data_IF_421099024850
#
_entry.id   IF_421099024850
#
_cell.length_a   1.000
_cell.length_b   1.000
_cell.length_c   1.000
_cell.angle_alpha   90.00
_cell.angle_beta   90.00
_cell.angle_gamma   90.00
#
_symmetry.space_group_name_H-M   'P 1'
#
loop_
_entity.id
_entity.type
_entity.pdbx_description
1 polymer ?
#
# COMPACT_ATOMS: atom_id res chain seq x y z
N UNK A 1 -20.02 -12.33 6.33
CA UNK A 1 -20.21 -12.51 4.68
C UNK A 1 -20.82 -13.60 3.98
N UNK A 2 -21.08 -14.00 3.09
CA UNK A 2 -22.01 -14.56 2.81
C UNK A 2 -20.37 -15.92 2.20
N UNK A 3 -20.76 -16.89 2.13
CA UNK A 3 -19.71 -17.71 1.44
C UNK A 3 -19.23 -17.69 0.25
N UNK A 4 -20.31 -17.55 -0.72
CA UNK A 4 -20.17 -16.97 -2.38
C UNK A 4 -19.42 -15.98 -2.32
N UNK A 5 -19.24 -15.22 -1.85
CA UNK A 5 -18.70 -13.39 -1.80
C UNK A 5 -17.13 -13.65 -1.24
N UNK A 6 -16.63 -14.80 -0.23
CA UNK A 6 -15.25 -15.21 -0.08
C UNK A 6 -14.95 -16.26 -1.17
N UNK A 7 -15.86 -17.08 -2.14
CA UNK A 7 -15.18 -17.62 -2.75
C UNK A 7 -14.94 -16.92 -4.03
N UNK A 8 -15.38 -15.94 -4.41
CA UNK A 8 -15.42 -14.88 -5.75
C UNK A 8 -14.32 -14.18 -5.34
N UNK A 9 -14.13 -13.63 -4.28
CA UNK A 9 -12.69 -12.61 -4.24
C UNK A 9 -11.39 -13.56 -4.04
N UNK A 10 -11.47 -14.91 -3.67
CA UNK A 10 -10.91 -15.89 -3.68
C UNK A 10 -10.02 -16.56 -5.06
N UNK A 11 -11.28 -16.31 -5.94
CA UNK A 11 -11.10 -17.00 -7.02
C UNK A 11 -10.29 -15.59 -8.07
N UNK A 12 -11.21 -14.23 -7.99
CA UNK A 12 -10.30 -13.16 -8.62
C UNK A 12 -9.15 -13.31 -8.43
N UNK A 13 -8.73 -12.91 -6.93
CA UNK A 13 -7.23 -13.02 -6.32
C UNK A 13 -6.34 -14.12 -7.19
N UNK A 14 -6.91 -14.98 -7.10
CA UNK A 14 -6.14 -16.78 -7.57
C UNK A 14 -5.71 -15.97 -9.53
N UNK A 15 -6.63 -15.31 -9.91
CA UNK A 15 -6.59 -15.32 -11.69
C UNK A 15 -5.74 -14.05 -11.45
N UNK A 16 -5.99 -12.81 -10.86
CA UNK A 16 -4.39 -12.09 -11.17
C UNK A 16 -3.30 -12.27 -10.89
N UNK A 17 -3.16 -13.13 -9.79
CA UNK A 17 -1.99 -13.50 -9.34
C UNK A 17 -1.64 -14.83 -10.67
N UNK A 18 -2.23 -15.56 -11.14
CA UNK A 18 -1.94 -16.47 -12.40
C UNK A 18 -1.76 -15.42 -13.68
N UNK A 19 -2.06 -14.22 -13.69
CA UNK A 19 -1.73 -13.35 -14.66
C UNK A 19 -0.38 -12.90 -14.81
N UNK A 20 -0.34 -12.22 -13.51
CA UNK A 20 1.30 -12.04 -13.23
C UNK A 20 1.69 -12.54 -13.00
N UNK A 21 1.98 -13.92 -13.02
CA UNK A 21 2.84 -15.26 -12.98
C UNK A 21 3.14 -15.46 -14.34
N UNK A 22 1.98 -15.88 -15.36
CA UNK A 22 2.15 -15.71 -16.38
C UNK A 22 2.65 -14.29 -17.81
N UNK A 23 3.10 -13.01 -16.60
CA UNK A 23 3.83 -12.41 -17.17
C UNK A 23 5.29 -12.36 -17.01
N UNK A 24 5.42 -12.95 -16.15
CA UNK A 24 6.94 -13.00 -15.58
C UNK A 24 7.92 -13.67 -16.48
N UNK A 25 9.18 -13.17 -16.73
CA UNK A 25 9.71 -13.49 -17.55
C UNK A 25 9.87 -13.39 -19.17
N UNK A 26 8.54 -12.96 -19.47
CA UNK A 26 7.99 -12.64 -20.76
C UNK A 26 8.43 -10.73 -20.92
N UNK A 27 8.42 -10.61 -21.97
CA UNK A 27 8.45 -8.82 -23.10
C UNK A 27 6.78 -8.54 -22.78
N UNK A 28 6.25 -7.65 -21.89
CA UNK A 28 5.05 -7.28 -22.03
C UNK A 28 5.04 -6.18 -23.15
N UNK A 29 3.83 -6.35 -23.95
CA UNK A 29 3.33 -5.73 -24.61
C UNK A 29 3.02 -3.94 -23.90
N UNK A 30 3.28 -3.09 -24.91
CA UNK A 30 2.26 -2.14 -24.70
C UNK A 30 0.88 -1.85 -24.12
N UNK A 31 0.26 -1.64 -23.16
CA UNK A 31 -0.95 -1.60 -23.02
C UNK A 31 -1.11 -3.18 -21.86
N UNK A 32 -0.56 -3.77 -21.86
CA UNK A 32 -0.58 -5.20 -21.57
C UNK A 32 0.18 -5.26 -19.78
N UNK A 33 0.69 -4.15 -19.47
CA UNK A 33 1.01 -4.28 -18.01
C UNK A 33 1.37 -2.80 -17.49
N UNK A 34 2.36 -2.05 -16.56
CA UNK A 34 2.46 -0.88 -16.09
C UNK A 34 3.24 -0.27 -17.32
N UNK A 35 3.46 0.94 -17.55
CA UNK A 35 4.64 1.01 -18.90
C UNK A 35 5.83 1.80 -17.49
N UNK A 36 5.66 1.96 -16.34
CA UNK A 36 6.70 2.08 -15.62
C UNK A 36 6.26 2.09 -14.06
N UNK A 37 6.91 1.34 -13.10
CA UNK A 37 6.72 1.23 -12.07
C UNK A 37 7.87 1.51 -11.12
N UNK A 38 7.50 2.84 -10.42
CA UNK A 38 7.76 3.80 -9.39
C UNK A 38 8.25 3.10 -7.87
N UNK A 39 9.50 3.16 -7.21
CA UNK A 39 9.43 3.01 -6.04
C UNK A 39 9.77 4.33 -5.78
N UNK A 40 9.31 4.75 -4.50
CA UNK A 40 9.95 5.51 -3.65
C UNK A 40 10.97 5.20 -2.45
N UNK A 41 12.09 6.12 -2.09
CA UNK A 41 13.09 5.65 -0.84
C UNK A 41 13.10 7.06 -0.45
N UNK A 42 13.78 6.60 0.70
CA UNK A 42 13.80 7.56 1.95
C UNK A 42 14.88 8.35 1.43
N UNK A 43 15.88 7.80 1.07
CA UNK A 43 17.42 8.89 0.61
C UNK A 43 18.38 7.75 -0.45
N UNK A 44 19.00 8.41 -1.10
CA UNK A 44 20.00 7.93 -1.83
C UNK A 44 20.51 6.34 -1.84
N UNK A 45 20.85 6.37 -0.19
CA UNK A 45 21.28 5.10 0.15
C UNK A 45 20.21 3.77 -0.07
N UNK A 46 19.02 3.87 0.16
CA UNK A 46 17.89 2.89 0.43
C UNK A 46 17.59 3.24 -1.18
N UNK A 47 17.32 4.04 -1.94
CA UNK A 47 17.07 4.39 -3.64
C UNK A 47 18.48 3.02 -4.29
N UNK A 48 19.75 2.99 -3.53
CA UNK A 48 20.50 2.24 -4.35
C UNK A 48 20.22 0.50 -4.04
N UNK A 49 20.07 0.15 -2.93
CA UNK A 49 19.58 -0.89 -2.07
C UNK A 49 18.42 -1.38 -2.97
N UNK A 50 17.06 -0.42 -3.23
CA UNK A 50 16.27 -0.96 -4.01
C UNK A 50 16.21 -1.13 -5.53
N UNK A 51 17.36 -0.43 -6.40
CA UNK A 51 17.37 -0.65 -7.12
C UNK A 51 18.77 -1.98 -7.45
N UNK A 52 19.28 -2.32 -6.54
CA UNK A 52 20.12 -3.85 -6.27
C UNK A 52 18.84 -4.85 -6.67
N UNK A 53 17.61 -5.14 -5.54
CA UNK A 53 16.75 -5.83 -5.66
C UNK A 53 15.93 -5.90 -6.48
N UNK A 54 15.79 -4.79 -7.10
CA UNK A 54 14.64 -4.87 -8.43
C UNK A 54 15.95 -5.58 -9.38
N UNK A 55 17.08 -4.92 -9.77
CA UNK A 55 17.72 -5.77 -10.34
C UNK A 55 18.09 -7.29 -10.64
N UNK A 56 18.36 -7.83 -9.39
CA UNK A 56 18.64 -9.21 -9.26
C UNK A 56 17.35 -9.93 -9.06
N UNK A 57 15.53 -9.45 -9.08
CA UNK A 57 14.70 -9.96 -9.49
C UNK A 57 14.49 -9.62 -10.92
N UNK A 58 14.62 -8.95 -11.36
CA UNK A 58 15.03 -9.15 -13.16
C UNK A 58 15.91 -10.23 -13.82
N UNK A 59 16.90 -10.36 -13.25
CA UNK A 59 18.09 -11.42 -13.66
C UNK A 59 17.32 -12.98 -13.11
N UNK A 60 16.55 -12.74 -11.81
CA UNK A 60 15.76 -13.76 -11.95
C UNK A 60 14.43 -14.67 -12.68
N UNK A 61 14.42 -13.42 -13.39
CA UNK A 61 12.87 -13.49 -13.76
C UNK A 61 11.69 -13.43 -13.09
N UNK A 62 11.75 -13.09 -11.54
CA UNK A 62 10.57 -12.64 -10.82
C UNK A 62 9.70 -11.38 -11.04
N UNK A 63 10.28 -10.54 -11.98
CA UNK A 63 9.34 -9.59 -12.87
C UNK A 63 9.45 -9.26 -14.01
N UNK A 64 7.88 -8.85 -14.89
CA UNK A 64 7.85 -8.59 -16.11
C UNK A 64 9.09 -7.95 -17.00
N UNK A 65 9.43 -8.35 -18.03
CA UNK A 65 10.47 -7.49 -18.99
C UNK A 65 9.81 -6.66 -19.99
N UNK A 66 10.30 -5.51 -20.12
CA UNK A 66 9.88 -4.38 -20.88
C UNK A 66 9.39 -2.96 -20.61
N UNK A 67 9.40 -3.11 -18.90
CA UNK A 67 8.48 -2.52 -18.34
C UNK A 67 9.99 -1.43 -17.81
N UNK A 68 9.58 -0.07 -17.35
CA UNK A 68 10.52 0.32 -16.81
C UNK A 68 10.63 1.10 -15.34
N UNK A 69 11.43 0.04 -14.60
CA UNK A 69 11.29 0.34 -13.49
C UNK A 69 12.38 1.11 -12.62
N UNK A 70 11.88 2.13 -12.25
CA UNK A 70 12.51 3.49 -11.11
C UNK A 70 12.49 3.38 -9.79
N UNK A 71 13.63 4.05 -9.12
CA UNK A 71 13.67 4.27 -7.56
C UNK A 71 13.82 5.80 -7.90
N UNK A 72 13.31 6.43 -6.74
CA UNK A 72 13.20 8.22 -6.32
C UNK A 72 13.61 8.19 -5.15
N UNK A 73 14.81 8.53 -4.82
CA UNK A 73 14.92 9.28 -3.23
C UNK A 73 13.99 10.15 -3.13
N UNK A 74 13.86 10.73 -2.23
CA UNK A 74 13.45 11.94 -1.39
C UNK A 74 14.89 12.25 -1.20
N UNK A 75 14.51 14.34 -1.38
CA UNK A 75 15.76 14.91 -1.72
C UNK A 75 16.30 15.17 0.01
N UNK A 76 17.71 15.28 0.27
CA UNK A 76 18.24 15.54 1.46
C UNK A 76 17.61 16.84 1.86
N UNK A 77 17.71 16.07 3.76
CA UNK A 77 16.77 17.63 4.46
C UNK A 77 16.19 16.64 5.48
N UNK A 78 14.35 17.61 6.09
CA UNK A 78 13.55 17.54 6.88
C UNK A 78 12.75 16.29 5.90
N UNK A 79 12.29 15.29 6.99
CA UNK A 79 10.98 14.33 6.44
C UNK A 79 9.82 15.08 5.70
N UNK A 80 9.77 15.01 4.18
CA UNK A 80 8.44 15.81 3.33
C UNK A 80 7.29 14.86 3.10
N UNK A 81 7.07 13.50 4.04
CA UNK A 81 6.06 12.77 3.88
C UNK A 81 5.84 12.06 2.28
N UNK A 82 4.72 10.82 2.50
CA UNK A 82 4.14 10.17 1.23
C UNK A 82 3.28 11.00 -0.42
N UNK A 83 3.37 12.22 0.39
CA UNK A 83 2.80 13.29 -0.08
C UNK A 83 4.16 14.50 -0.64
N UNK A 84 4.71 14.81 -0.20
CA UNK A 84 5.90 14.98 -0.81
C UNK A 84 6.89 14.27 -1.77
N UNK A 85 6.95 13.11 -1.48
CA UNK A 85 7.81 11.87 -2.12
C UNK A 85 6.68 12.24 -3.50
N UNK A 86 5.50 11.86 -3.33
CA UNK A 86 4.54 12.02 -4.96
C UNK A 86 4.83 12.91 -5.65
N UNK A 87 4.90 14.41 -4.66
CA UNK A 87 5.22 15.59 -5.65
C UNK A 87 6.86 15.52 -6.31
N UNK A 88 7.58 15.57 -5.65
CA UNK A 88 9.25 14.98 -5.71
C UNK A 88 9.03 13.88 -7.47
N UNK A 89 8.14 12.48 -7.03
CA UNK A 89 8.37 11.39 -7.88
C UNK A 89 7.80 11.81 -9.37
N UNK A 90 6.86 13.19 -9.25
CA UNK A 90 6.42 13.30 -10.12
C UNK A 90 7.21 14.75 -11.16
N UNK A 91 8.41 15.37 -10.20
CA UNK A 91 9.24 16.07 -10.66
C UNK A 91 9.98 14.91 -11.73
N UNK A 92 10.69 14.10 -11.22
CA UNK A 92 11.82 13.19 -11.65
C UNK A 92 11.04 12.08 -13.00
N UNK A 93 9.79 11.89 -12.93
CA UNK A 93 9.47 10.95 -13.84
C UNK A 93 8.84 12.05 -15.62
N UNK A 94 8.63 13.81 -15.10
CA UNK A 94 8.87 14.70 -15.81
C UNK A 94 10.00 14.98 -16.73
N UNK A 95 11.39 15.17 -15.68
CA UNK A 95 13.00 15.50 -16.15
C UNK A 95 13.47 14.06 -16.79
N UNK A 96 12.55 12.66 -16.75
CA UNK A 96 13.04 11.29 -17.17
C UNK A 96 12.31 11.20 -18.50
N UNK A 97 11.40 11.55 -18.51
CA UNK A 97 10.31 11.45 -20.12
C UNK A 97 9.52 12.26 -20.45
N UNK A 98 9.88 13.58 -20.10
CA UNK A 98 9.78 14.89 -20.86
C UNK A 98 7.72 14.84 -21.31
N UNK A 99 7.98 14.98 -22.84
CA UNK A 99 6.65 15.46 -23.66
C UNK A 99 6.09 13.62 -23.52
N UNK A 100 7.14 12.34 -23.43
CA UNK A 100 6.17 10.98 -23.83
C UNK A 100 5.61 10.93 -22.17
N UNK A 101 5.60 11.28 -21.13
CA UNK A 101 5.08 11.22 -19.87
C UNK A 101 3.32 11.37 -19.92
N UNK A 102 2.76 11.78 -21.10
CA UNK A 102 1.38 11.94 -21.53
C UNK A 102 1.21 10.60 -22.05
N UNK A 103 1.33 9.68 -22.32
CA UNK A 103 1.19 8.30 -22.88
C UNK A 103 1.37 7.45 -21.76
N UNK A 104 2.03 7.21 -20.54
CA UNK A 104 2.59 6.41 -20.04
C UNK A 104 1.49 6.46 -19.14
N UNK A 105 1.41 5.22 -18.23
CA UNK A 105 0.69 4.42 -17.33
C UNK A 105 1.26 4.08 -16.03
N UNK A 106 1.63 4.86 -14.92
CA UNK A 106 2.92 4.80 -13.95
C UNK A 106 2.01 4.10 -12.87
N UNK A 107 2.45 3.15 -12.55
CA UNK A 107 2.37 2.84 -10.61
C UNK A 107 3.23 3.32 -10.29
N UNK A 108 2.76 4.12 -9.04
CA UNK A 108 3.78 5.12 -7.96
C UNK A 108 4.07 4.05 -6.32
N UNK A 109 4.66 3.34 -6.22
CA UNK A 109 4.81 2.92 -5.18
C UNK A 109 5.41 3.29 -3.70
N UNK A 110 4.50 3.95 -2.33
CA UNK A 110 5.02 4.66 -1.67
C UNK A 110 6.21 3.52 -0.57
N UNK A 111 7.31 3.45 -1.34
CA UNK A 111 8.62 2.64 -0.47
C UNK A 111 9.55 3.34 0.52
N UNK A 112 9.08 4.18 0.86
CA UNK A 112 10.18 5.15 1.56
C UNK A 112 9.91 5.21 2.59
N UNK A 113 10.66 4.64 3.90
CA UNK A 113 10.57 4.85 5.22
C UNK A 113 11.54 3.95 5.81
N UNK A 114 11.58 4.65 7.34
CA UNK A 114 12.34 3.64 7.93
C UNK A 114 11.60 2.14 9.00
N UNK A 115 10.41 1.96 8.55
CA UNK A 115 9.76 0.97 8.71
C UNK A 115 9.84 0.49 10.39
N UNK A 116 9.88 1.65 11.33
CA UNK A 116 10.43 1.85 12.34
C UNK A 116 8.84 0.83 13.49
N UNK A 117 7.56 0.53 12.93
CA UNK A 117 6.80 -0.66 13.73
C UNK A 117 7.18 -1.86 12.84
N UNK A 118 7.80 -1.81 11.98
CA UNK A 118 8.27 -3.42 11.38
C UNK A 118 9.76 -3.66 11.34
N UNK A 119 10.29 -3.98 12.12
CA UNK A 119 11.58 -3.60 12.32
C UNK A 119 12.57 -4.43 11.44
N UNK A 120 11.90 -5.44 10.90
CA UNK A 120 12.23 -6.80 10.22
C UNK A 120 12.38 -5.83 8.58
N UNK A 121 11.89 -5.15 8.29
CA UNK A 121 11.81 -4.25 7.31
C UNK A 121 12.42 -3.28 7.11
N UNK A 122 13.34 -2.81 8.16
CA UNK A 122 13.75 -1.32 8.00
C UNK A 122 14.96 -1.05 7.26
N UNK A 123 15.83 -2.19 6.79
CA UNK A 123 16.54 -1.97 5.89
C UNK A 123 16.52 -1.82 4.16
N UNK A 124 15.61 -2.81 3.67
CA UNK A 124 15.00 -2.61 2.38
C UNK A 124 13.80 -2.01 2.92
N UNK A 125 13.08 -1.41 3.33
CA UNK A 125 11.35 -1.20 3.21
C UNK A 125 10.79 -2.40 3.35
N UNK A 126 9.46 -1.81 3.16
CA UNK A 126 8.02 -2.86 3.48
C UNK A 126 7.97 -3.71 2.04
N UNK A 127 8.26 -2.77 1.02
CA UNK A 127 8.24 -3.93 0.02
C UNK A 127 8.70 -4.43 -0.94
N UNK A 128 10.10 -4.96 -0.20
CA UNK A 128 10.48 -6.25 -0.12
C UNK A 128 10.44 -7.44 1.03
N UNK A 129 9.49 -7.55 2.40
CA UNK A 129 8.62 -8.50 2.75
C UNK A 129 8.51 -9.09 2.04
N UNK A 130 8.61 -10.36 2.46
CA UNK A 130 8.36 -11.91 1.70
C UNK A 130 7.13 -12.30 1.94
N UNK A 131 6.13 -12.21 1.15
CA UNK A 131 4.94 -12.80 1.82
C UNK A 131 4.80 -14.39 1.30
N UNK A 132 4.26 -15.16 2.29
CA UNK A 132 4.01 -17.06 1.74
C UNK A 132 3.15 -17.53 0.92
N UNK A 133 3.58 -16.84 -0.36
CA UNK A 133 2.86 -17.02 -1.79
C UNK A 133 3.53 -17.02 -2.47
N UNK A 134 3.50 -17.80 -3.76
CA UNK A 134 3.79 -18.20 -4.85
C UNK A 134 5.39 -19.13 -5.12
N UNK A 135 5.44 -19.01 -6.28
CA UNK A 135 7.14 -20.10 -6.73
C UNK A 135 7.84 -19.62 -7.96
N UNK A 136 8.47 -18.51 -7.91
CA UNK A 136 9.70 -17.98 -6.22
C UNK A 136 8.35 -17.34 -5.64
N UNK A 137 9.32 -17.31 -4.45
CA UNK A 137 8.86 -16.47 -3.33
C UNK A 137 8.52 -15.23 -3.68
N UNK A 138 7.05 -14.78 -3.40
CA UNK A 138 6.58 -12.96 -4.10
C UNK A 138 7.05 -12.57 -2.66
N UNK A 139 7.45 -11.47 -2.63
CA UNK A 139 7.76 -9.86 -1.60
C UNK A 139 6.81 -9.20 -2.01
N UNK A 140 6.18 -7.84 -1.08
CA UNK A 140 5.37 -7.24 -1.31
C UNK A 140 5.07 -6.56 -2.79
N UNK A 141 6.37 -6.46 -2.90
CA UNK A 141 6.34 -5.88 -4.83
C UNK A 141 5.49 -6.42 -5.92
N UNK A 142 6.04 -8.01 -5.72
CA UNK A 142 5.58 -8.81 -7.07
C UNK A 142 3.79 -8.63 -6.38
N UNK A 143 3.83 -8.98 -5.09
CA UNK A 143 2.05 -8.92 -4.87
C UNK A 143 1.22 -7.54 -5.23
N UNK A 144 1.65 -6.53 -4.65
CA UNK A 144 1.03 -5.21 -5.50
C UNK A 144 0.99 -5.30 -7.06
N UNK A 145 1.39 -5.66 -7.67
CA UNK A 145 2.20 -5.74 -9.18
C UNK A 145 0.91 -6.64 -9.65
N UNK A 146 1.08 -7.93 -8.95
CA UNK A 146 -0.20 -8.84 -9.49
C UNK A 146 -1.72 -8.24 -9.01
N UNK A 147 -2.29 -7.95 -7.94
CA UNK A 147 -2.82 -7.24 -7.23
C UNK A 147 -3.52 -5.99 -8.37
N UNK A 148 -3.01 -5.44 -8.90
CA UNK A 148 -3.24 -4.24 -9.76
C UNK A 148 -2.94 -4.58 -11.49
N UNK A 149 -2.88 -5.89 -11.79
CA UNK A 149 -2.00 -6.03 -12.96
C UNK A 149 -3.16 -5.86 -13.92
N UNK A 150 -4.87 -5.46 -13.69
CA UNK A 150 -6.01 -5.56 -14.47
C UNK A 150 -5.53 -3.87 -15.07
N UNK A 151 -5.56 -3.04 -14.24
CA UNK A 151 -5.72 -1.63 -14.30
C UNK A 151 -5.42 -1.20 -15.45
N UNK A 152 -3.97 -1.23 -15.95
CA UNK A 152 -3.36 -0.97 -17.51
C UNK A 152 -3.86 -0.80 -18.16
N UNK A 153 -5.02 -2.00 -18.85
CA UNK A 153 -5.87 -2.27 -19.44
C UNK A 153 -7.15 -1.62 -19.88
N UNK A 154 -7.15 -0.78 -18.42
CA UNK A 154 -8.52 0.49 -18.05
C UNK A 154 -8.17 1.40 -17.80
N UNK A 155 -6.77 1.81 -17.98
CA UNK A 155 -6.34 2.69 -17.69
C UNK A 155 -5.93 3.92 -18.59
N UNK A 156 -6.01 5.29 -18.30
CA UNK A 156 -5.61 6.40 -19.36
C UNK A 156 -4.51 6.75 -18.86
N UNK A 157 -3.37 7.27 -19.14
CA UNK A 157 -2.32 7.52 -19.00
C UNK A 157 -2.57 8.57 -17.77
N UNK A 158 -1.61 8.01 -16.55
CA UNK A 158 -1.62 8.62 -15.03
C UNK A 158 -0.88 8.04 -14.32
N UNK A 159 -1.00 8.47 -12.62
CA UNK A 159 -0.45 7.86 -12.16
C UNK A 159 -1.09 7.12 -10.93
N UNK A 160 -1.16 5.95 -10.62
CA UNK A 160 -2.03 4.94 -9.64
C UNK A 160 -0.70 5.08 -8.42
N UNK A 161 -1.48 5.38 -7.10
CA UNK A 161 -0.24 5.80 -6.11
C UNK A 161 -0.97 4.71 -5.13
N UNK A 162 -0.15 4.33 -4.65
CA UNK A 162 -0.61 2.93 -3.54
C UNK A 162 1.13 3.18 -2.46
N UNK A 163 0.85 2.47 -1.45
CA UNK A 163 1.55 1.92 -0.20
C UNK A 163 2.27 1.00 -0.84
N UNK A 164 3.48 0.52 0.13
CA UNK A 164 3.73 -0.79 0.62
C UNK A 164 3.30 -1.87 1.80
N UNK A 165 2.13 -1.22 2.38
CA UNK A 165 1.80 -2.24 3.45
C UNK A 165 0.68 -2.49 4.03
N UNK A 166 -0.46 -2.43 2.87
CA UNK A 166 -1.43 -2.64 2.74
C UNK A 166 -1.67 -3.95 1.63
N UNK A 167 -2.56 -4.31 1.87
CA UNK A 167 -3.23 -5.94 0.88
C UNK A 167 -4.53 -5.36 0.24
N UNK A 168 -4.97 -5.32 -0.87
CA UNK A 168 -6.24 -4.87 -1.60
C UNK A 168 -6.74 -6.20 -1.93
N UNK A 169 -7.41 -6.87 -1.62
CA UNK A 169 -8.40 -7.98 -2.83
C UNK A 169 -9.62 -7.46 -3.01
N UNK A 170 -9.88 -7.76 -4.41
CA UNK A 170 -11.41 -7.24 -4.58
C UNK A 170 -11.94 -8.30 -5.71
N UNK A 171 -13.18 -8.13 -5.81
CA UNK A 171 -13.59 -9.16 -7.08
C UNK A 171 -14.29 -8.15 -7.91
N UNK A 172 -14.65 -8.53 -9.31
CA UNK A 172 -15.14 -7.46 -10.27
C UNK A 172 -15.74 -8.76 -10.99
N UNK A 173 -17.51 -8.09 -11.70
CA UNK A 173 -17.98 -9.18 -12.31
C UNK A 173 -17.17 -9.35 -13.74
N UNK A 174 -17.25 -10.72 -14.77
CA UNK A 174 -17.05 -10.79 -16.01
C UNK A 174 -17.19 -9.29 -16.80
N UNK A 175 -18.11 -8.76 -16.38
CA UNK A 175 -18.61 -7.52 -17.41
C UNK A 175 -18.01 -6.15 -16.64
N UNK A 176 -18.12 -6.01 -15.59
CA UNK A 176 -17.59 -4.71 -14.56
C UNK A 176 -15.65 -4.84 -14.61
N UNK A 177 -15.44 -3.50 -15.31
CA UNK A 177 -13.85 -3.72 -14.79
C UNK A 177 -13.59 -2.65 -14.29
N UNK A 178 -12.63 -1.87 -13.72
CA UNK A 178 -12.29 -1.20 -12.95
C UNK A 178 -11.92 0.32 -13.67
N UNK A 179 -12.30 1.01 -14.29
CA UNK A 179 -11.35 1.98 -15.00
C UNK A 179 -11.51 3.34 -14.41
N UNK A 180 -10.03 3.44 -15.00
CA UNK A 180 -9.15 5.23 -14.85
C UNK A 180 -9.20 6.18 -16.22
N UNK A 181 -10.59 6.57 -16.49
CA UNK A 181 -10.76 7.39 -17.50
C UNK A 181 -11.87 8.97 -17.06
N UNK A 182 -11.71 9.17 -15.60
CA UNK A 182 -12.32 10.44 -15.44
C UNK A 182 -11.37 11.33 -14.97
N UNK A 183 -11.37 12.52 -14.95
CA UNK A 183 -10.19 13.41 -14.42
C UNK A 183 -10.31 13.94 -13.13
N UNK A 184 -9.79 14.45 -12.65
CA UNK A 184 -8.78 14.40 -11.33
C UNK A 184 -8.69 13.09 -10.80
N UNK A 185 -8.64 13.14 -9.48
CA UNK A 185 -8.24 12.03 -8.66
C UNK A 185 -9.58 11.03 -9.27
N UNK A 186 -9.09 9.75 -8.77
CA UNK A 186 -10.40 8.32 -8.51
C UNK A 186 -9.88 7.11 -7.81
N UNK A 187 -10.10 7.61 -6.41
CA UNK A 187 -10.13 6.41 -5.13
C UNK A 187 -10.82 5.45 -5.24
N UNK A 188 -9.98 4.19 -4.74
CA UNK A 188 -10.97 3.17 -4.37
C UNK A 188 -11.25 2.98 -3.06
N UNK A 189 -12.50 3.02 -3.10
CA UNK A 189 -13.20 2.63 -1.77
C UNK A 189 -13.75 1.24 -1.28
N UNK A 190 -13.27 0.91 -0.22
CA UNK A 190 -13.75 -0.36 0.73
C UNK A 190 -14.59 -0.16 1.45
N UNK A 191 -15.72 -1.70 1.49
CA UNK A 191 -17.24 -1.41 2.77
C UNK A 191 -16.00 -1.86 4.13
N UNK A 192 -16.31 -0.89 4.86
CA UNK A 192 -14.82 -1.70 6.05
C UNK A 192 -16.05 -0.81 7.64
N UNK A 193 -15.48 -1.87 8.45
CA UNK A 193 -16.19 -1.46 9.70
C UNK A 193 -16.14 -0.02 10.17
N UNK A 194 -16.49 0.83 10.80
CA UNK A 194 -16.57 2.46 11.72
C UNK A 194 -14.97 2.34 12.27
N UNK A 195 -14.54 1.12 13.03
CA UNK A 195 -13.50 0.95 13.83
C UNK A 195 -12.51 1.04 12.70
N UNK A 196 -12.60 0.83 11.34
CA UNK A 196 -11.04 1.00 10.32
C UNK A 196 -11.29 2.17 10.26
N UNK A 197 -12.17 2.78 9.56
CA UNK A 197 -12.86 4.11 9.59
C UNK A 197 -11.88 5.11 10.22
N UNK A 198 -11.51 4.43 12.03
CA UNK A 198 -10.53 5.63 12.25
C UNK A 198 -9.73 5.80 12.39
N UNK A 199 -9.02 4.94 11.78
CA UNK A 199 -7.09 5.16 11.22
C UNK A 199 -7.45 4.93 9.98
N UNK A 200 -7.97 5.21 9.05
CA UNK A 200 -8.16 5.28 7.47
C UNK A 200 -9.13 6.91 7.15
N UNK A 201 -8.74 6.71 5.59
CA UNK A 201 -9.57 7.89 4.89
C UNK A 201 -11.27 7.76 5.00
N UNK A 202 -11.85 8.28 5.03
CA UNK A 202 -13.52 7.66 4.79
C UNK A 202 -14.05 8.61 3.68
N UNK A 203 -14.80 8.07 2.53
CA UNK A 203 -15.54 8.66 1.52
C UNK A 203 -16.89 9.17 2.43
N UNK A 204 -17.58 10.81 2.04
CA UNK A 204 -18.63 10.88 2.07
C UNK A 204 -19.29 11.45 0.53
N UNK A 205 -20.01 10.27 0.21
CA UNK A 205 -20.47 10.07 -1.33
C UNK A 205 -21.68 10.62 -1.61
N UNK A 206 -21.92 10.89 -2.70
CA UNK A 206 -23.04 11.67 -3.34
C UNK A 206 -24.01 10.94 -3.71
N UNK A 207 -25.41 10.76 -2.56
CA UNK A 207 -26.46 10.03 -2.53
C UNK A 207 -27.22 9.21 -3.17
N UNK A 208 -26.99 9.69 -4.57
CA UNK A 208 -28.56 9.89 -5.56
C UNK A 208 -28.83 8.68 -6.40
N UNK A 209 -27.56 7.23 -6.00
CA UNK A 209 -28.68 6.41 -6.35
C UNK A 209 -27.73 5.09 -5.94
N UNK A 210 -28.78 4.88 -5.09
CA UNK A 210 -27.82 3.91 -4.38
C UNK A 210 -28.86 2.08 -4.23
N UNK A 211 -28.94 2.07 -5.85
CA UNK A 211 -29.70 0.91 -5.87
C UNK A 211 -29.37 -0.29 -6.89
N UNK A 212 -27.70 -0.32 -6.62
CA UNK A 212 -27.42 -1.91 -7.62
C UNK A 212 -26.76 -2.67 -6.71
N UNK A 213 -27.15 -3.56 -6.74
CA UNK A 213 -26.45 -5.03 -6.23
C UNK A 213 -25.10 -5.27 -7.20
N UNK A 214 -24.22 -4.29 -7.91
CA UNK A 214 -22.93 -4.65 -8.21
C UNK A 214 -21.77 -4.65 -7.72
N UNK A 215 -20.87 -5.38 -8.08
CA UNK A 215 -19.51 -5.20 -7.21
C UNK A 215 -18.57 -4.14 -7.33
N UNK A 216 -19.03 -3.48 -8.22
CA UNK A 216 -18.26 -2.01 -8.72
C UNK A 216 -19.77 -0.73 -9.27
N UNK A 217 -19.20 0.22 -8.15
CA UNK A 217 -20.15 1.40 -8.53
C UNK A 217 -19.06 2.72 -8.75
N UNK A 218 -19.52 3.54 -9.67
CA UNK A 218 -18.49 4.67 -9.53
C UNK A 218 -19.64 5.88 -9.52
N UNK A 219 -19.07 6.83 -8.32
CA UNK A 219 -19.53 7.72 -7.69
C UNK A 219 -18.45 9.16 -7.64
N UNK A 220 -19.05 10.16 -6.96
CA UNK A 220 -18.23 11.28 -6.90
C UNK A 220 -18.26 11.81 -5.30
N UNK A 221 -17.17 11.68 -4.47
CA UNK A 221 -17.01 12.00 -3.77
C UNK A 221 -17.14 13.50 -2.99
N UNK A 222 -18.32 13.62 -2.36
CA UNK A 222 -18.24 15.08 -1.66
C UNK A 222 -17.47 16.01 -0.77
N UNK A 223 -16.85 15.13 0.11
CA UNK A 223 -16.04 15.20 1.28
C UNK A 223 -15.32 13.63 1.69
N UNK A 224 -13.90 14.15 1.67
CA UNK A 224 -12.62 13.02 1.99
C UNK A 224 -12.90 13.75 3.56
N UNK A 225 -12.54 12.57 4.78
CA UNK A 225 -12.27 12.51 5.77
C UNK A 225 -11.29 11.60 6.01
N UNK A 226 -10.20 12.61 6.52
CA UNK A 226 -8.87 11.67 7.23
C UNK A 226 -8.86 11.10 8.64
N UNK A 227 -9.35 10.08 8.93
CA UNK A 227 -8.82 9.31 10.19
C UNK A 227 -9.88 10.28 10.93
N UNK A 228 -11.32 10.22 10.48
CA UNK A 228 -12.29 10.57 11.54
C UNK A 228 -12.42 9.68 12.52
N UNK A 229 -13.27 10.52 13.49
CA UNK A 229 -13.96 9.71 14.79
C UNK A 229 -15.26 9.22 14.23
N UNK A 230 -15.82 8.17 14.73
CA UNK A 230 -17.04 7.77 14.22
C UNK A 230 -18.36 8.71 14.16
N UNK A 231 -18.33 9.54 15.43
CA UNK A 231 -19.35 10.63 15.36
C UNK A 231 -19.09 11.64 14.40
N UNK A 232 -17.79 11.91 14.09
CA UNK A 232 -17.78 12.90 12.89
C UNK A 232 -18.38 11.93 11.52
N UNK A 233 -17.73 11.05 11.46
CA UNK A 233 -18.64 10.38 10.14
C UNK A 233 -20.24 10.26 10.19
N UNK A 234 -20.59 10.06 11.10
CA UNK A 234 -22.28 10.27 11.39
C UNK A 234 -22.81 11.63 10.91
N UNK A 235 -22.29 12.44 11.67
CA UNK A 235 -22.69 13.99 11.36
C UNK A 235 -22.19 14.31 9.76
N UNK A 236 -21.23 13.79 9.13
CA UNK A 236 -21.39 13.91 7.57
C UNK A 236 -21.83 13.43 7.08
N UNK A 237 -22.44 12.21 7.23
CA UNK A 237 -23.29 11.34 6.55
C UNK A 237 -22.43 10.23 6.00
N UNK A 238 -21.31 9.90 6.13
CA UNK A 238 -20.52 8.90 5.37
C UNK A 238 -21.10 7.47 5.99
N UNK A 239 -21.83 7.60 7.13
CA UNK A 239 -22.18 6.20 7.43
C UNK A 239 -22.69 5.59 6.96
N UNK A 240 -22.90 4.39 6.17
CA UNK A 240 -23.96 3.74 5.33
C UNK A 240 -24.95 2.60 6.17
N UNK A 241 -25.75 2.11 5.48
CA UNK A 241 -26.37 1.18 6.75
C UNK A 241 -26.87 -0.20 5.33
N UNK A 242 -26.64 -1.23 5.62
CA UNK A 242 -27.02 -2.25 4.93
C UNK A 242 -28.20 -2.06 4.64
N UNK A 243 -28.15 -2.95 3.24
CA UNK A 243 -29.43 -3.02 2.49
C UNK A 243 -29.74 -4.91 2.30
N UNK A 244 -31.17 -5.12 2.10
CA UNK A 244 -30.76 -6.72 1.68
C UNK A 244 -30.05 -7.22 0.33
N UNK A 245 -28.74 -7.89 0.05
CA UNK A 245 -28.26 -8.38 -1.01
C UNK A 245 -26.56 -7.34 -0.90
N UNK A 246 -26.31 -6.60 -0.11
CA UNK A 246 -25.32 -5.90 0.44
C UNK A 246 -24.12 -7.34 0.48
N UNK A 247 -22.85 -7.12 -0.32
CA UNK A 247 -21.61 -8.18 0.01
C UNK A 247 -21.11 -8.32 1.39
N UNK A 248 -20.76 -7.47 2.19
CA UNK A 248 -19.81 -7.67 3.19
C UNK A 248 -20.65 -6.86 4.42
N UNK A 249 -20.40 -7.14 5.59
CA UNK A 249 -20.02 -7.37 7.09
C UNK A 249 -21.12 -7.65 8.00
N UNK A 250 -20.72 -8.41 8.86
CA UNK A 250 -21.93 -8.81 10.22
C UNK A 250 -22.61 -7.46 10.98
N UNK A 251 -21.70 -6.40 10.78
CA UNK A 251 -22.27 -4.96 11.88
C UNK A 251 -23.21 -4.58 11.02
N UNK A 252 -24.54 -3.59 11.27
CA UNK A 252 -25.94 -3.08 10.21
C UNK A 252 -24.96 -1.52 9.97
N UNK A 253 -23.89 -0.93 10.16
CA UNK A 253 -23.12 0.09 9.63
C UNK A 253 -22.28 -0.35 9.69
N UNK A 254 -21.39 0.42 8.23
CA UNK A 254 -20.04 0.88 7.60
C UNK A 254 -19.89 2.25 7.03
N UNK A 255 -18.24 1.87 6.47
CA UNK A 255 -18.05 3.33 5.92
C UNK A 255 -17.52 2.87 4.74
N UNK A 256 -16.85 3.51 3.88
CA UNK A 256 -16.13 3.35 2.79
C UNK A 256 -14.65 3.83 2.93
N UNK A 257 -13.79 3.25 3.35
CA UNK A 257 -12.58 3.52 3.74
C UNK A 257 -11.66 4.09 2.09
N UNK A 258 -10.51 4.43 2.07
CA UNK A 258 -9.48 4.40 1.17
C UNK A 258 -8.64 3.31 1.09
N UNK A 259 -7.82 3.20 0.00
CA UNK A 259 -6.62 2.45 -0.11
C UNK A 259 -5.18 2.74 -0.84
N UNK A 260 -5.95 3.22 -2.40
CA UNK A 260 -4.99 3.55 -3.16
C UNK A 260 -6.04 4.82 -4.12
N UNK A 261 -5.36 5.55 -4.98
CA UNK A 261 -6.32 6.39 -5.80
C UNK A 261 -5.01 6.99 -7.01
N UNK A 262 -5.85 6.55 -8.32
CA UNK A 262 -5.31 7.43 -9.43
C UNK A 262 -5.23 9.10 -9.55
N UNK A 263 -4.38 10.09 -10.34
CA UNK A 263 -4.35 10.98 -10.85
C UNK A 263 -4.25 11.28 -12.17
N UNK A 264 -5.19 11.22 -12.68
CA UNK A 264 -5.26 11.60 -13.92
C UNK A 264 -3.95 12.61 -14.44
N UNK A 265 -3.08 12.67 -15.98
CA UNK A 265 -1.94 13.32 -16.66
C UNK A 265 -2.25 14.30 -16.22
N UNK A 266 -3.26 15.32 -16.53
CA UNK A 266 -3.33 16.84 -16.36
C UNK A 266 -3.14 17.34 -15.09
N UNK A 267 -3.90 16.73 -13.88
CA UNK A 267 -4.06 16.78 -12.40
C UNK A 267 -2.48 16.39 -12.11
N UNK A 268 -1.59 15.56 -12.53
CA UNK A 268 -0.22 15.44 -12.57
C UNK A 268 0.20 16.40 -12.68
N UNK A 269 0.17 16.77 -13.98
CA UNK A 269 1.03 18.22 -14.12
C UNK A 269 0.53 18.98 -13.55
N UNK A 270 -0.54 19.61 -13.33
CA UNK A 270 -0.65 20.18 -11.59
C UNK A 270 -0.43 20.33 -10.58
N UNK A 271 -0.15 18.83 -10.21
CA UNK A 271 0.53 18.83 -9.00
C UNK A 271 2.03 19.44 -9.23
N UNK A 272 2.81 18.69 -10.23
CA UNK A 272 4.06 18.84 -10.72
C UNK A 272 4.57 20.77 -10.61
N UNK A 273 3.36 21.79 -11.24
CA UNK A 273 3.59 22.78 -10.94
C UNK A 273 3.52 23.25 -9.81
N UNK A 274 2.85 23.37 -8.93
CA UNK A 274 2.49 23.42 -7.63
C UNK A 274 3.76 23.09 -6.97
N UNK A 275 4.40 21.80 -6.83
CA UNK A 275 5.81 21.74 -6.28
C UNK A 275 6.80 23.06 -6.53
N UNK A 276 7.00 23.53 -7.91
CA UNK A 276 7.67 24.53 -8.71
C UNK A 276 7.17 25.95 -7.81
N UNK A 277 5.95 25.98 -7.55
CA UNK A 277 5.63 27.02 -6.93
C UNK A 277 6.01 27.76 -5.65
N UNK A 278 5.92 25.74 -4.84
CA UNK A 278 6.26 25.42 -3.28
C UNK A 278 7.70 25.83 -3.08
N UNK A 279 8.68 24.98 -4.30
CA UNK A 279 9.94 25.30 -3.84
C UNK A 279 10.02 24.01 -2.92
N UNK A 280 11.46 23.80 -2.56
CA UNK A 280 11.85 22.98 -1.68
C UNK A 280 10.93 22.77 -0.67
N UNK A 281 10.28 21.46 -0.77
CA UNK A 281 9.56 21.23 0.83
C UNK A 281 10.71 20.63 2.23
N UNK A 282 10.09 21.34 3.13
CA UNK A 282 11.10 21.25 4.40
C UNK A 282 10.11 20.95 5.87
N UNK A 283 8.85 20.29 5.00
CA UNK A 283 7.48 20.03 6.56
C UNK A 283 7.34 18.63 5.51
N UNK A 284 6.25 17.79 6.60
CA UNK A 284 6.07 16.43 6.13
C UNK A 284 4.28 16.69 5.36
N UNK A 285 4.29 16.47 4.17
CA UNK A 285 2.82 16.61 3.47
C UNK A 285 2.34 14.89 3.28
N UNK A 286 1.28 14.81 3.75
CA UNK A 286 0.67 13.15 3.83
C UNK A 286 -0.43 13.34 2.70
N UNK A 287 -0.18 12.28 1.87
CA UNK A 287 -0.69 12.56 0.54
C UNK A 287 -2.34 12.14 0.47
N UNK A 288 -2.89 11.84 1.59
CA UNK A 288 -3.95 11.48 1.78
C UNK A 288 -4.60 12.57 2.73
N UNK A 289 -4.15 13.38 4.06
CA UNK A 289 -4.14 14.31 4.31
C UNK A 289 -4.60 15.35 4.06
N UNK A 290 -3.76 15.84 3.11
CA UNK A 290 -3.37 16.93 2.38
C UNK A 290 -3.67 17.24 0.59
N UNK A 291 -3.71 16.07 -0.28
CA UNK A 291 -4.41 16.16 -1.24
C UNK A 291 -5.79 15.72 -1.55
N UNK A 292 -6.17 14.57 -0.72
CA UNK A 292 -7.67 13.92 -0.80
C UNK A 292 -8.18 14.94 -0.14
N UNK A 293 -8.01 15.27 1.39
CA UNK A 293 -9.04 16.30 1.89
C UNK A 293 -9.50 17.88 1.30
N UNK A 294 -8.54 17.97 0.25
CA UNK A 294 -8.51 19.24 -0.74
C UNK A 294 -9.84 19.04 -1.44
N UNK A 295 -10.09 17.83 -1.80
CA UNK A 295 -10.66 17.57 -3.00
C UNK A 295 -12.22 17.64 -3.07
N UNK A 296 -13.18 17.78 -4.08
CA UNK A 296 -14.57 17.70 -4.05
C UNK A 296 -15.09 18.77 -3.08
N UNK A 297 -16.70 18.70 -4.14
CA UNK A 297 -17.87 20.63 -3.75
C UNK A 297 -17.52 21.03 -2.64
N UNK A 298 -17.64 19.92 -1.11
CA UNK A 298 -17.22 20.28 0.54
C UNK A 298 -16.25 20.29 1.08
N UNK A 299 -14.87 20.43 0.39
CA UNK A 299 -13.73 20.39 1.10
C UNK A 299 -13.63 21.80 1.70
N UNK A 300 -13.04 21.65 3.20
CA UNK A 300 -13.10 22.55 3.98
C UNK A 300 -11.44 22.97 3.97
N UNK A 301 -10.64 24.37 4.73
CA UNK A 301 -9.68 24.53 4.80
C UNK A 301 -9.06 24.15 6.08
N UNK A 302 -10.36 23.60 7.12
CA UNK A 302 -10.14 23.58 8.59
C UNK A 302 -8.90 22.41 9.04
N UNK A 303 -8.55 21.27 8.08
CA UNK A 303 -7.90 20.30 7.98
C UNK A 303 -6.31 21.09 8.17
N UNK A 304 -6.38 22.16 7.01
CA UNK A 304 -4.60 22.13 7.68
C UNK A 304 -4.53 23.07 8.46
N UNK A 305 -4.64 23.47 9.83
CA UNK A 305 -4.23 23.35 10.86
C UNK A 305 -3.77 22.46 11.56
N UNK A 306 -4.68 20.91 11.45
CA UNK A 306 -5.00 20.08 12.56
C UNK A 306 -3.42 19.09 12.24
N UNK A 307 -2.67 19.18 13.19
CA UNK A 307 -1.11 18.73 13.62
C UNK A 307 -0.94 17.33 13.98
N UNK A 308 -2.46 16.79 14.28
CA UNK A 308 -2.03 15.63 15.01
C UNK A 308 -1.39 14.32 14.22
N UNK A 309 -1.35 14.28 12.91
CA UNK A 309 -1.13 13.25 12.51
C UNK A 309 0.42 13.39 11.83
N UNK A 310 0.84 14.42 12.08
CA UNK A 310 2.17 15.21 11.54
C UNK A 310 3.83 14.26 12.54
N UNK A 311 4.65 13.72 12.12
CA UNK A 311 5.40 13.31 13.34
C UNK A 311 6.11 14.61 13.61
N UNK A 312 6.48 15.13 13.45
CA UNK A 312 6.94 17.04 13.61
C UNK A 312 6.33 18.02 13.04
N UNK A 313 5.67 19.30 14.07
CA UNK A 313 5.59 20.45 13.52
C UNK A 313 6.52 21.47 13.29
N UNK A 314 6.34 21.44 11.69
CA UNK A 314 7.25 22.78 10.75
C UNK A 314 6.40 23.89 11.38
N UNK A 315 6.98 24.80 11.26
CA UNK A 315 6.39 26.21 11.10
C UNK A 315 5.83 26.55 10.10
N UNK A 316 6.31 26.27 8.92
CA UNK A 316 6.07 26.31 7.48
C UNK A 316 4.55 25.40 7.11
N UNK A 317 4.32 24.11 7.79
CA UNK A 317 3.14 22.90 7.45
C UNK A 317 1.96 23.66 7.33
N UNK A 318 1.64 24.70 7.75
CA UNK A 318 0.05 25.24 7.87
C UNK A 318 0.36 26.29 6.50
N UNK A 319 0.81 27.01 6.01
CA UNK A 319 1.46 27.36 5.15
C UNK A 319 1.56 26.18 3.91
N UNK A 320 2.31 25.41 3.81
CA UNK A 320 2.13 24.79 2.74
C UNK A 320 1.00 23.68 2.59
N UNK A 321 0.19 23.56 3.57
CA UNK A 321 -0.77 23.00 3.27
C UNK A 321 -1.95 23.31 2.78
N UNK A 322 -2.71 24.95 3.01
CA UNK A 322 -2.98 25.65 2.51
C UNK A 322 -2.69 26.27 1.38
N UNK A 323 -1.42 25.98 0.92
CA UNK A 323 -1.37 26.48 -0.69
C UNK A 323 -1.12 24.98 -1.54
N UNK A 324 -1.93 24.06 -0.84
CA UNK A 324 -1.96 22.68 -1.64
C UNK A 324 -3.38 22.40 -1.88
N UNK A 325 -4.23 22.76 -0.73
CA UNK A 325 -5.82 23.39 -0.31
C UNK A 325 -6.31 24.06 -1.75
N UNK A 326 -5.74 25.37 -1.57
CA UNK A 326 -6.20 26.29 -2.24
C UNK A 326 -6.05 25.83 -4.29
N UNK A 327 -4.34 25.08 -4.33
CA UNK A 327 -4.32 24.40 -5.97
C UNK A 327 -5.49 23.30 -6.15
N UNK A 328 -5.69 22.50 -5.14
CA UNK A 328 -6.39 21.22 -5.30
C UNK A 328 -8.09 21.45 -5.19
N UNK A 329 -8.27 22.67 -4.93
CA UNK A 329 -9.41 23.52 -4.72
C UNK A 329 -10.61 23.26 -5.95
N UNK A 330 -11.50 22.73 -6.17
CA UNK A 330 -12.74 22.66 -7.16
C UNK A 330 -11.72 21.74 -8.44
N UNK A 331 -10.62 20.45 -8.06
CA UNK A 331 -10.67 19.40 -8.74
C UNK A 331 -11.24 18.45 -8.04
N UNK A 332 -11.95 17.35 -9.16
CA UNK A 332 -12.96 16.24 -8.84
C UNK A 332 -12.34 15.14 -7.93
N UNK A 333 -12.65 14.89 -6.85
CA UNK A 333 -12.56 13.22 -6.73
C UNK A 333 -14.20 12.43 -7.15
N UNK A 334 -13.49 11.54 -7.93
CA UNK A 334 -14.09 10.07 -7.91
C UNK A 334 -13.56 9.29 -7.16
N UNK A 335 -15.19 8.14 -6.90
CA UNK A 335 -14.49 6.74 -6.40
C UNK A 335 -15.00 5.57 -6.51
N UNK A 336 -14.47 5.20 -7.10
CA UNK A 336 -15.03 3.03 -7.60
C UNK A 336 -14.75 2.29 -5.96
N UNK A 337 -16.31 2.64 -5.96
CA UNK A 337 -17.14 1.73 -5.01
C UNK A 337 -16.53 0.41 -5.12
N UNK A 338 -15.53 -0.77 -4.35
CA UNK A 338 -15.45 -1.86 -4.68
C UNK A 338 -16.53 -2.90 -3.56
N UNK A 339 -17.76 -3.30 -3.62
CA UNK A 339 -18.54 -3.83 -3.11
C UNK A 339 -18.16 -5.20 -2.16
N UNK A 340 -17.49 -5.98 -3.37
CA UNK A 340 -16.76 -7.03 -2.77
C UNK A 340 -15.43 -6.91 -2.77
N UNK A 341 -14.60 -6.06 -1.84
CA UNK A 341 -13.40 -5.75 -1.51
C UNK A 341 -12.94 -6.41 -0.19
N UNK A 342 -11.61 -6.62 0.56
CA UNK A 342 -10.69 -6.25 1.61
C UNK A 342 -9.63 -5.69 1.75
N UNK A 343 -9.44 -5.10 2.61
CA UNK A 343 -8.27 -4.09 2.68
C UNK A 343 -7.54 -4.45 4.43
N UNK A 344 -5.99 -5.13 4.43
CA UNK A 344 -5.64 -5.75 5.18
C UNK A 344 -4.60 -4.95 5.24
N UNK A 345 -4.12 -4.08 6.53
CA UNK A 345 -3.15 -3.64 6.90
C UNK A 345 -1.98 -4.36 7.44
N UNK A 346 -0.97 -4.13 6.95
CA UNK A 346 0.30 -5.06 7.30
C UNK A 346 1.09 -4.35 8.04
N UNK A 347 1.01 -2.77 8.64
CA UNK A 347 2.45 -1.79 8.22
C UNK A 347 3.32 -1.97 9.87
N UNK A 348 2.51 -2.82 11.10
CA UNK A 348 3.32 -2.95 12.01
C UNK A 348 3.26 -4.44 11.99
N UNK A 349 4.25 -4.88 13.09
CA UNK A 349 4.47 -5.79 13.32
C UNK A 349 3.54 -6.94 14.38
N UNK A 350 2.65 -6.69 14.65
CA UNK A 350 1.52 -6.85 15.05
C UNK A 350 0.96 -7.63 14.85
N UNK A 351 -0.08 -6.95 13.94
CA UNK A 351 -0.38 -6.51 12.32
C UNK A 351 0.33 -7.75 11.36
N UNK A 352 1.33 -7.77 10.77
CA UNK A 352 2.11 -8.40 9.91
C UNK A 352 1.89 -10.02 10.88
N UNK A 353 2.08 -10.44 11.78
CA UNK A 353 2.15 -11.61 12.46
C UNK A 353 0.89 -12.01 12.86
N UNK A 354 0.20 -11.10 13.10
CA UNK A 354 -1.95 -11.75 13.14
C UNK A 354 -2.05 -12.07 11.46
N UNK A 355 -2.07 -11.52 10.78
CA UNK A 355 -2.52 -11.63 9.26
C UNK A 355 -2.19 -12.63 8.56
N UNK A 356 -0.46 -12.75 9.08
CA UNK A 356 0.24 -14.17 8.09
C UNK A 356 0.25 -15.26 8.59
N UNK A 357 -0.91 -15.36 10.15
CA UNK A 357 -0.40 -16.77 10.93
C UNK A 357 -1.89 -17.14 11.48
N UNK A 358 -2.54 -16.16 12.17
CA UNK A 358 -3.63 -16.43 12.91
C UNK A 358 -5.29 -15.83 11.55
N UNK A 359 -4.98 -14.52 11.06
CA UNK A 359 -6.39 -14.36 10.10
C UNK A 359 -6.59 -15.48 8.82
N UNK A 360 -7.56 -16.52 9.00
CA UNK A 360 -8.07 -17.36 8.39
C UNK A 360 -9.00 -16.43 7.53
N UNK A 361 -9.46 -15.41 7.52
CA UNK A 361 -9.89 -14.71 6.25
C UNK A 361 -8.77 -14.11 5.14
N UNK A 362 -7.73 -13.73 5.10
CA UNK A 362 -6.99 -13.72 4.85
C UNK A 362 -6.17 -15.05 4.07
N UNK A 363 -6.19 -15.22 4.81
CA UNK A 363 -5.41 -17.22 4.46
C UNK A 363 -6.01 -17.60 3.20
N UNK A 364 -7.59 -17.85 3.21
CA UNK A 364 -8.62 -17.88 2.49
C UNK A 364 -8.42 -17.63 1.07
N UNK A 365 -8.47 -15.79 1.48
CA UNK A 365 -8.17 -15.27 0.14
C UNK A 365 -7.61 -15.04 -0.81
N UNK A 366 -5.83 -15.11 -0.23
CA UNK A 366 -5.07 -15.16 -0.66
C UNK A 366 -4.79 -16.55 -1.14
N UNK A 367 -5.09 -17.47 -0.38
CA UNK A 367 -4.60 -19.33 -0.66
C UNK A 367 -3.38 -19.75 -0.25
N UNK A 368 -3.38 -19.28 0.80
CA UNK A 368 -2.14 -19.66 1.93
C UNK A 368 -2.49 -20.51 2.57
N UNK A 369 -1.23 -21.90 2.15
CA UNK A 369 -1.28 -22.87 2.67
C UNK A 369 -0.42 -23.12 4.16
N UNK A 370 -1.06 -24.19 4.58
CA UNK A 370 -0.53 -24.17 6.40
C UNK A 370 0.20 -24.78 5.97
N UNK A 371 1.50 -25.18 5.16
CA UNK A 371 2.37 -26.37 5.14
C UNK A 371 4.09 -25.73 5.18
N UNK A 372 4.55 -25.63 6.31
CA UNK A 372 5.66 -25.65 7.50
C UNK A 372 6.11 -26.53 6.90
N UNK A 373 7.17 -26.56 5.64
CA UNK A 373 8.07 -27.58 5.26
C UNK A 373 9.78 -27.25 5.81
N UNK A 374 10.17 -28.00 6.50
CA UNK A 374 11.53 -27.65 7.02
C UNK A 374 12.59 -28.91 5.62
N UNK A 375 13.19 -28.36 4.69
CA UNK A 375 14.12 -29.21 4.08
C UNK A 375 15.52 -29.06 4.72
N UNK A 376 15.26 -30.23 5.45
CA UNK A 376 16.64 -30.83 6.06
C UNK A 376 17.55 -31.65 4.96
N UNK A 377 18.07 -30.44 5.05
CA UNK A 377 19.48 -30.41 4.26
C UNK A 377 20.62 -31.04 4.94
N UNK A 378 20.78 -32.30 5.23
CA UNK A 378 21.89 -33.41 5.73
C UNK A 378 21.64 -34.29 4.54
N UNK A 379 23.14 -33.72 3.86
CA UNK A 379 24.12 -34.83 2.98
C UNK A 379 23.79 -36.28 2.25
N UNK A 380 23.61 -35.99 1.18
CA UNK A 380 24.52 -36.99 0.05
C UNK A 380 23.43 -38.62 0.52
N UNK A 381 22.14 -38.86 -0.13
CA UNK A 381 22.30 -39.98 -0.98
C UNK A 381 20.35 -39.85 -1.58
N UNK A 382 20.16 -40.39 -2.70
CA UNK A 382 18.89 -39.72 -3.14
C UNK A 382 18.02 -40.96 -2.54
N UNK A 383 17.06 -40.28 -1.70
CA UNK A 383 15.70 -40.62 -1.63
C UNK A 383 15.00 -39.63 -0.88
N UNK A 384 13.83 -38.46 -1.27
CA UNK A 384 13.27 -37.75 -0.84
C UNK A 384 12.33 -38.75 -0.26
N UNK A 385 12.54 -38.27 1.83
CA UNK A 385 11.79 -38.94 2.26
C UNK A 385 10.54 -37.75 2.74
N UNK A 386 9.25 -38.05 2.43
CA UNK A 386 8.45 -36.93 2.83
C UNK A 386 8.34 -37.01 4.92
N UNK A 387 8.02 -36.35 5.62
CA UNK A 387 7.72 -36.46 6.62
C UNK A 387 7.02 -35.15 7.33
N UNK A 388 5.71 -35.42 7.03
CA UNK A 388 4.52 -34.35 7.51
C UNK A 388 5.13 -34.84 9.05
N UNK A 389 4.92 -33.46 9.60
CA UNK A 389 4.39 -33.82 11.54
C UNK A 389 3.64 -32.25 12.03
N UNK A 390 2.43 -32.56 12.38
CA UNK A 390 1.23 -31.81 12.42
C UNK A 390 1.79 -30.83 14.10
N UNK A 391 2.02 -29.54 13.98
CA UNK A 391 2.39 -29.20 14.99
C UNK A 391 2.82 -27.41 15.02
N UNK A 392 2.28 -26.29 15.55
CA UNK A 392 2.85 -25.07 15.24
C UNK A 392 3.67 -25.28 15.78
N UNK A 393 4.79 -24.70 14.86
CA UNK A 393 6.24 -24.25 15.19
C UNK A 393 6.76 -22.96 13.85
N UNK A 394 6.94 -21.71 14.66
CA UNK A 394 7.74 -21.06 14.68
C UNK A 394 8.56 -20.35 12.89
N UNK A 395 7.89 -19.52 11.82
CA UNK A 395 9.23 -18.87 11.34
C UNK A 395 9.91 -18.23 11.96
N UNK A 396 11.01 -19.04 12.04
CA UNK A 396 12.32 -18.35 12.51
C UNK A 396 13.42 -19.15 11.73
N UNK A 397 13.42 -19.83 10.66
CA UNK A 397 13.97 -20.75 10.23
C UNK A 397 14.00 -20.83 8.65
N UNK A 398 13.83 -19.43 8.02
CA UNK A 398 14.06 -19.67 6.29
C UNK A 398 14.59 -17.79 6.05
N UNK A 399 15.52 -17.59 6.37
CA UNK A 399 16.39 -16.81 6.41
C UNK A 399 17.32 -17.18 5.88
N UNK A 400 18.52 -16.29 4.97
CA UNK A 400 19.59 -16.98 4.46
C UNK A 400 19.82 -18.24 3.42
N UNK A 401 19.40 -17.91 2.14
CA UNK A 401 20.08 -18.92 0.98
C UNK A 401 20.50 -17.55 0.28
N UNK A 402 22.13 -17.73 0.63
CA UNK A 402 22.97 -17.27 -0.14
C UNK A 402 23.77 -15.80 0.07
N UNK A 403 24.72 -16.68 0.97
CA UNK A 403 25.39 -15.59 1.74
C UNK A 403 27.09 -16.55 2.32
N UNK A 404 27.80 -16.53 1.72
CA UNK A 404 28.94 -17.28 2.43
C UNK A 404 29.49 -16.32 3.89
N UNK A 405 29.37 -16.87 4.99
CA UNK A 405 30.08 -15.86 5.91
C UNK A 405 30.53 -17.34 6.70
N UNK A 406 31.57 -17.54 6.33
CA UNK A 406 32.42 -18.74 7.60
C UNK A 406 32.91 -17.41 8.46
N UNK A 407 32.57 -17.58 10.18
CA UNK A 407 33.36 -17.63 10.74
C UNK A 407 32.43 -18.45 12.34
N UNK A 408 33.41 -19.40 12.55
CA UNK A 408 33.17 -20.41 13.28
C UNK A 408 32.94 -20.05 14.95
N UNK A 409 32.75 -20.32 15.48
CA UNK A 409 32.90 -20.42 17.18
C UNK A 409 31.70 -19.67 17.58
N UNK A 410 30.85 -20.79 18.73
CA UNK A 410 29.38 -20.27 19.24
C UNK A 410 29.73 -19.63 20.49
N UNK A 411 30.54 -18.81 20.72
CA UNK A 411 30.85 -17.52 21.94
C UNK A 411 30.24 -16.48 22.15
N UNK A 412 29.73 -15.61 20.48
CA UNK A 412 29.56 -14.46 20.60
C UNK A 412 27.69 -14.28 20.92
N UNK A 413 27.03 -15.61 21.25
CA UNK A 413 25.66 -15.41 21.55
C UNK A 413 25.37 -15.20 23.22
N UNK A 414 26.18 -15.95 23.47
CA UNK A 414 26.31 -15.88 25.54
C UNK A 414 26.77 -14.64 25.96
N UNK A 415 27.52 -13.52 25.11
CA UNK A 415 27.90 -12.13 25.40
C UNK A 415 26.43 -10.92 25.54
N UNK A 416 25.82 -11.47 25.01
CA UNK A 416 24.58 -10.17 24.70
C UNK A 416 23.88 -10.34 25.65
N UNK A 417 22.87 -11.56 26.08
CA UNK A 417 22.14 -11.60 26.76
C UNK A 417 22.68 -11.31 28.72
N UNK A 418 23.89 -11.33 28.67
CA UNK A 418 23.97 -11.50 30.12
C UNK A 418 24.38 -9.86 30.21
N UNK A 419 24.01 -8.56 29.60
CA UNK A 419 24.46 -6.99 30.08
C UNK A 419 23.19 -6.29 29.92
N UNK A 420 22.12 -6.88 30.20
CA UNK A 420 20.89 -6.18 29.81
C UNK A 420 19.67 -6.21 31.51
N UNK A 421 20.70 -7.31 32.48
CA UNK A 421 20.46 -7.06 33.63
C UNK A 421 20.37 -5.97 34.65
N UNK A 422 21.07 -5.06 34.55
CA UNK A 422 20.95 -3.75 35.39
C UNK A 422 20.49 -2.84 34.42
N UNK A 423 19.17 -2.17 35.23
CA UNK A 423 19.02 -0.40 35.84
C UNK A 423 17.52 -1.08 35.56
N UNK A 424 16.82 -1.04 36.86
CA UNK A 424 15.24 -1.15 37.04
C UNK A 424 15.43 0.26 38.38
N UNK A 425 14.73 0.80 37.71
CA UNK A 425 14.35 1.81 39.50
C UNK A 425 12.77 2.11 39.27
N UNK A 426 11.55 1.37 39.91
CA UNK A 426 10.81 1.91 40.57
C UNK A 426 11.07 1.43 41.97
N UNK A 427 11.41 2.30 42.88
CA UNK A 427 10.48 2.22 44.27
C UNK A 427 11.57 3.47 45.32
N UNK A 428 10.58 4.73 45.20
CA UNK A 428 10.44 5.65 46.11
C UNK A 428 11.39 5.36 47.59
N UNK A 429 11.43 7.38 47.24
CA UNK A 429 11.85 7.75 49.07
C UNK A 429 11.57 9.18 48.79
N UNK A 430 10.14 9.64 49.49
CA UNK A 430 10.92 11.15 50.22
C UNK A 430 11.20 11.46 51.01
N UNK A 431 11.72 13.28 50.96
CA UNK A 431 11.76 13.57 52.39
C UNK A 431 12.74 15.06 51.44
N UNK A 432 12.01 15.98 51.88
CA UNK A 432 11.68 17.50 52.10
C UNK A 432 11.53 18.48 51.21
#
# INVERSE_FOLDING_TARGET
MSQECSTRLQSATREKLRKFDSLRAGEVQPGEFWDVVVLTAVDENQREACELQIRKKLLRKELPVGVQYKVFADPPGSKIGNGGSTLYALQQLNEVYGKTLCRLRVILIHAGGFSQRLPSASALGKIFTAVPLGDPLYQMLELKLALYVDFPSQMKPGVLVTCADDIELYSTSEDERVKFDKPGFTALGHPSPLSIGTTHGVFVLDSKEKSSNSEIENTACLLFLHKPSVDKMRDTGAVCKRQSGCFVLSDAEFAYTDSTYYIDFNTAMSLLNLLKELGPLDCEVDAYGDFLQALGPNATIDYTINTANVTKEESSLVAIRQKIFHHLKGTPLNVILLNNSKFYHIGTTSEYLFHLTEDVMLRTELGLLSSAFSVDVKENSGMLRYAQRPGPQCLRGSWVSGGIFQTGSRSFCRRWLHRKQLLDPCRTLSAR
#
